data_IF_487413179206
#
_entry.id   IF_487413179206
#
_cell.length_a   1.000
_cell.length_b   1.000
_cell.length_c   1.000
_cell.angle_alpha   90.00
_cell.angle_beta   90.00
_cell.angle_gamma   90.00
#
_symmetry.space_group_name_H-M   'P 1'
#
loop_
_entity.id
_entity.type
_entity.pdbx_description
1 polymer ?
#
# COMPACT_ATOMS: atom_id res chain seq x y z
N UNK A 1 -31.50 -68.04 -34.39
CA UNK A 1 -32.61 -66.59 -33.40
C UNK A 1 -30.99 -65.72 -32.97
N UNK A 2 -31.13 -64.45 -33.74
CA UNK A 2 -29.98 -63.64 -33.47
C UNK A 2 -30.64 -62.42 -32.19
N UNK A 3 -30.63 -62.50 -31.09
CA UNK A 3 -31.42 -61.22 -30.17
C UNK A 3 -30.09 -60.26 -30.37
N UNK A 4 -30.93 -58.74 -31.11
CA UNK A 4 -30.23 -57.55 -30.83
C UNK A 4 -30.59 -57.21 -29.48
N UNK A 5 -29.47 -56.74 -28.84
CA UNK A 5 -29.65 -55.82 -27.73
C UNK A 5 -29.62 -54.24 -27.41
N UNK A 6 -30.44 -54.05 -27.62
CA UNK A 6 -30.84 -52.19 -28.30
C UNK A 6 -29.73 -51.96 -26.29
N UNK A 7 -28.50 -51.16 -26.39
CA UNK A 7 -27.98 -50.45 -25.73
C UNK A 7 -28.34 -48.43 -25.72
N UNK A 8 -29.44 -48.67 -24.99
CA UNK A 8 -29.66 -47.00 -24.78
C UNK A 8 -28.62 -46.28 -24.05
N UNK A 9 -27.70 -45.14 -24.26
CA UNK A 9 -27.31 -44.15 -23.84
C UNK A 9 -28.28 -43.13 -23.61
N UNK A 10 -27.63 -43.11 -22.08
CA UNK A 10 -28.29 -41.97 -21.35
C UNK A 10 -27.29 -41.34 -21.07
N UNK A 11 -27.25 -39.79 -21.94
CA UNK A 11 -26.50 -38.90 -21.25
C UNK A 11 -26.73 -38.01 -20.24
N UNK A 12 -26.71 -37.74 -19.19
CA UNK A 12 -26.76 -36.69 -18.19
C UNK A 12 -26.06 -35.55 -17.97
N UNK A 13 -26.75 -34.95 -18.69
CA UNK A 13 -25.78 -32.90 -18.48
C UNK A 13 -26.22 -32.39 -17.56
N UNK A 14 -24.62 -32.49 -16.56
CA UNK A 14 -24.90 -31.91 -15.38
C UNK A 14 -24.48 -30.50 -15.54
N UNK A 15 -25.31 -29.32 -15.15
CA UNK A 15 -24.51 -28.06 -15.50
C UNK A 15 -23.91 -27.75 -14.00
N UNK A 16 -22.36 -27.38 -14.82
CA UNK A 16 -21.56 -26.72 -13.98
C UNK A 16 -21.74 -25.50 -13.16
N UNK A 17 -22.04 -25.49 -11.99
CA UNK A 17 -22.46 -24.32 -11.37
C UNK A 17 -20.99 -23.48 -11.13
N UNK A 18 -21.18 -22.47 -11.99
CA UNK A 18 -19.84 -21.39 -11.56
C UNK A 18 -19.69 -20.56 -10.05
N UNK A 19 -19.17 -20.98 -9.09
CA UNK A 19 -19.96 -20.31 -8.10
C UNK A 19 -18.37 -18.82 -8.11
N UNK A 20 -18.79 -17.79 -8.51
CA UNK A 20 -17.93 -16.66 -8.58
C UNK A 20 -17.50 -16.22 -7.13
N UNK A 21 -16.48 -16.19 -6.38
CA UNK A 21 -16.10 -16.13 -5.20
C UNK A 21 -16.40 -14.22 -5.26
N UNK A 22 -17.11 -14.74 -3.95
CA UNK A 22 -17.40 -13.29 -3.10
C UNK A 22 -16.40 -11.85 -3.44
N UNK A 23 -16.76 -10.97 -3.97
CA UNK A 23 -15.63 -9.56 -4.25
C UNK A 23 -15.45 -8.80 -2.49
N UNK A 24 -14.76 -9.02 -1.66
CA UNK A 24 -14.15 -8.80 -0.61
C UNK A 24 -13.64 -7.10 -0.31
N UNK A 25 -14.07 -6.46 -0.30
CA UNK A 25 -13.66 -4.92 0.47
C UNK A 25 -13.07 -5.22 1.61
N UNK A 26 -11.52 -4.59 2.17
CA UNK A 26 -11.34 -4.36 3.56
C UNK A 26 -11.51 -2.92 4.06
N UNK A 27 -11.63 -2.18 4.80
CA UNK A 27 -11.90 -1.13 5.51
C UNK A 27 -11.16 -0.86 6.17
N UNK A 28 -10.37 -0.03 6.36
CA UNK A 28 -9.30 0.34 7.70
C UNK A 28 -9.74 1.76 8.19
N UNK A 29 -10.52 1.53 9.25
CA UNK A 29 -11.31 2.40 10.32
C UNK A 29 -10.07 3.41 11.21
N UNK A 30 -9.43 4.00 10.90
CA UNK A 30 -7.96 5.00 11.08
C UNK A 30 -8.60 5.79 12.61
N UNK A 31 -9.28 6.10 13.02
CA UNK A 31 -10.01 6.62 14.40
C UNK A 31 -10.42 5.81 15.12
N UNK A 32 -10.98 4.53 14.75
CA UNK A 32 -11.42 3.32 15.11
C UNK A 32 -10.51 2.08 15.50
N UNK A 33 -9.34 2.45 14.71
CA UNK A 33 -8.50 1.31 14.76
C UNK A 33 -8.94 -0.10 14.84
N UNK A 34 -9.59 -0.13 13.79
CA UNK A 34 -10.64 -1.59 13.44
C UNK A 34 -10.14 -1.78 11.85
N UNK A 35 -10.61 -2.88 11.42
CA UNK A 35 -10.54 -3.25 10.08
C UNK A 35 -12.38 -4.34 10.11
N UNK A 36 -12.99 -3.28 8.63
CA UNK A 36 -14.08 -3.72 8.61
C UNK A 36 -14.36 -4.68 7.29
N UNK A 37 -15.01 -5.39 7.23
CA UNK A 37 -15.09 -6.03 6.08
C UNK A 37 -16.24 -6.06 5.03
N UNK A 38 -16.51 -5.75 4.27
CA UNK A 38 -17.29 -5.59 3.21
C UNK A 38 -17.47 -6.89 1.55
N UNK A 39 -18.60 -7.40 1.93
CA UNK A 39 -19.34 -8.00 0.80
C UNK A 39 -19.65 -7.02 -0.42
N UNK A 40 -19.25 -6.95 -1.53
CA UNK A 40 -19.26 -6.13 -2.18
C UNK A 40 -20.37 -6.70 -3.53
N UNK A 41 -20.54 -7.92 -3.47
CA UNK A 41 -21.55 -8.48 -4.09
C UNK A 41 -22.88 -8.64 -2.97
N UNK A 42 -23.30 -8.99 -2.12
CA UNK A 42 -24.17 -8.97 -1.34
C UNK A 42 -24.46 -7.54 -0.22
N UNK A 43 -24.04 -6.82 -0.24
CA UNK A 43 -23.28 -5.33 0.43
C UNK A 43 -23.57 -5.54 2.16
N UNK A 44 -23.60 -6.99 2.71
CA UNK A 44 -23.09 -7.07 4.05
C UNK A 44 -22.25 -6.80 4.58
N UNK A 45 -22.09 -5.94 5.47
CA UNK A 45 -20.91 -5.26 6.42
C UNK A 45 -20.91 -5.85 7.60
N UNK A 46 -19.55 -6.67 7.98
CA UNK A 46 -19.15 -7.38 9.03
C UNK A 46 -17.76 -6.02 9.88
N UNK A 47 -18.67 -5.19 11.11
CA UNK A 47 -17.69 -4.18 11.52
C UNK A 47 -17.07 -4.95 12.22
N UNK A 48 -15.77 -4.08 12.19
CA UNK A 48 -14.55 -4.05 13.45
C UNK A 48 -13.88 -5.82 13.42
N UNK A 49 -13.61 -6.82 12.69
CA UNK A 49 -13.33 -7.91 12.32
C UNK A 49 -12.04 -8.43 13.17
N UNK A 50 -11.09 -7.25 13.41
CA UNK A 50 -9.80 -6.93 13.67
C UNK A 50 -9.46 -5.85 14.24
N UNK A 51 -8.83 -5.74 15.51
CA UNK A 51 -8.24 -4.47 16.08
C UNK A 51 -7.33 -4.17 15.32
N UNK A 52 -6.66 -3.14 15.05
CA UNK A 52 -5.16 -2.74 14.36
C UNK A 52 -4.49 -1.96 15.56
N UNK A 53 -2.96 -2.74 15.76
CA UNK A 53 -2.17 -1.89 16.86
C UNK A 53 -2.27 -2.85 17.65
N UNK A 54 -1.30 -3.16 18.56
CA UNK A 54 -0.38 -3.63 19.90
C UNK A 54 -0.51 -3.56 20.53
N UNK A 55 -1.33 -1.90 20.91
CA UNK A 55 -1.59 -0.82 21.95
C UNK A 55 -2.86 0.25 21.28
N UNK A 56 -3.46 1.14 21.77
CA UNK A 56 -4.11 2.19 21.64
C UNK A 56 -3.63 3.35 20.81
N UNK A 57 -4.45 4.26 20.07
CA UNK A 57 -3.90 5.04 19.28
C UNK A 57 -2.42 4.51 18.37
N UNK A 58 -3.27 3.94 17.54
CA UNK A 58 -2.06 2.99 16.26
C UNK A 58 -2.14 3.84 14.89
N UNK A 59 -3.58 4.69 15.15
CA UNK A 59 -3.39 5.42 13.61
C UNK A 59 -3.18 5.00 12.19
N UNK A 60 -3.87 3.68 11.85
CA UNK A 60 -2.97 2.69 10.59
C UNK A 60 -3.73 3.75 9.42
N UNK A 61 -3.08 3.15 8.72
CA UNK A 61 -2.41 4.21 7.65
C UNK A 61 -3.12 3.49 6.03
N UNK A 62 -2.59 2.32 6.05
CA UNK A 62 -2.88 1.70 4.88
C UNK A 62 -3.40 0.31 5.20
N UNK A 63 -3.83 -0.60 4.26
CA UNK A 63 -3.97 -2.10 4.48
C UNK A 63 -3.91 -2.19 2.70
N UNK A 64 -2.87 -3.51 2.99
CA UNK A 64 -2.56 -4.24 1.47
C UNK A 64 -3.44 -5.87 1.53
N UNK A 65 -3.95 -5.92 0.96
CA UNK A 65 -4.71 -7.69 0.71
C UNK A 65 -3.79 -8.49 -0.16
N UNK A 66 -3.04 -9.44 0.26
CA UNK A 66 -2.45 -10.33 -0.67
C UNK A 66 -2.59 -12.12 0.15
N UNK A 67 -3.39 -12.51 -1.13
CA UNK A 67 -3.96 -13.93 -0.62
C UNK A 67 -4.97 -13.95 0.44
N UNK A 68 -5.00 -14.29 0.82
CA UNK A 68 -5.58 -14.75 2.41
C UNK A 68 -4.87 -14.27 3.62
N UNK A 69 -3.68 -13.03 3.32
CA UNK A 69 -3.57 -12.22 4.37
C UNK A 69 -3.38 -10.70 4.14
N UNK A 70 -3.81 -9.68 5.15
CA UNK A 70 -3.53 -8.30 5.05
C UNK A 70 -2.61 -8.17 6.12
N UNK A 71 -2.19 -6.91 5.38
CA UNK A 71 -1.06 -6.55 5.74
C UNK A 71 -1.05 -4.71 6.02
N UNK A 72 -1.25 -4.58 7.33
CA UNK A 72 -1.86 -3.09 7.70
C UNK A 72 -0.26 -2.17 8.44
N UNK A 73 -0.22 -1.30 8.15
CA UNK A 73 0.33 -0.25 8.48
C UNK A 73 0.02 0.54 9.92
N UNK A 74 0.34 0.44 11.28
CA UNK A 74 0.23 0.75 12.30
C UNK A 74 1.34 2.11 12.66
N UNK A 75 0.64 3.17 12.33
CA UNK A 75 1.77 4.42 12.25
C UNK A 75 1.83 5.50 14.23
N UNK A 76 1.00 4.99 14.72
CA UNK A 76 1.04 5.18 16.57
C UNK A 76 2.26 3.69 16.64
N UNK A 77 1.73 2.98 16.51
CA UNK A 77 2.34 1.65 17.19
C UNK A 77 3.81 1.12 16.75
N UNK A 78 4.36 1.68 15.81
CA UNK A 78 5.25 1.68 14.98
C UNK A 78 5.29 0.09 14.61
N UNK A 79 4.62 -0.44 13.70
CA UNK A 79 5.06 -1.58 13.18
C UNK A 79 3.96 -2.05 12.16
N UNK A 80 4.17 -3.05 11.41
CA UNK A 80 3.50 -3.76 10.11
C UNK A 80 2.17 -4.99 10.79
N UNK A 81 1.47 -4.86 10.77
CA UNK A 81 0.46 -6.14 11.39
C UNK A 81 -0.02 -6.70 10.46
N UNK A 82 0.72 -8.36 10.51
CA UNK A 82 -0.11 -9.61 9.56
C UNK A 82 -1.44 -9.92 10.33
N UNK A 83 -2.96 -10.03 9.29
CA UNK A 83 -3.64 -10.89 10.04
C UNK A 83 -3.82 -11.57 8.53
N UNK A 84 -4.73 -12.82 9.22
CA UNK A 84 -5.28 -13.98 8.04
C UNK A 84 -6.71 -13.52 7.91
N UNK A 85 -7.09 -13.73 7.07
CA UNK A 85 -8.59 -13.23 6.61
C UNK A 85 -8.98 -14.30 6.80
N UNK A 86 -8.85 -15.55 6.90
CA UNK A 86 -9.84 -16.69 7.08
C UNK A 86 -10.21 -16.90 8.37
N UNK A 87 -9.28 -16.82 9.44
CA UNK A 87 -9.54 -17.36 10.72
C UNK A 87 -10.01 -15.65 11.27
N UNK A 88 -10.00 -14.50 10.75
CA UNK A 88 -9.86 -12.91 11.12
C UNK A 88 -8.85 -12.81 12.28
N UNK A 89 -7.67 -12.85 12.42
CA UNK A 89 -6.84 -13.24 13.66
C UNK A 89 -5.53 -12.45 13.15
N UNK A 90 -5.23 -11.92 13.92
CA UNK A 90 -3.55 -11.16 13.73
C UNK A 90 -2.79 -12.19 13.76
N UNK A 91 -1.78 -12.69 12.95
CA UNK A 91 -0.66 -13.69 13.47
C UNK A 91 0.95 -12.95 13.31
N UNK A 92 0.70 -11.96 13.27
CA UNK A 92 2.28 -11.26 14.09
C UNK A 92 1.38 -9.42 13.92
N UNK A 93 2.70 -9.35 14.52
CA UNK A 93 2.83 -7.75 14.40
C UNK A 93 4.65 -7.51 14.32
N UNK A 94 5.11 -6.65 12.79
CA UNK A 94 6.44 -7.11 12.78
C UNK A 94 6.98 -5.20 13.16
N UNK A 95 7.89 -4.70 14.63
CA UNK A 95 7.51 -3.79 14.54
C UNK A 95 9.22 -2.54 13.66
N UNK A 96 8.73 -1.49 13.38
CA UNK A 96 9.60 -1.13 12.02
C UNK A 96 10.49 0.03 13.09
N UNK A 97 10.51 -0.22 14.12
CA UNK A 97 11.79 0.68 14.51
C UNK A 97 10.73 1.83 15.63
N UNK A 98 11.35 2.28 16.76
CA UNK A 98 10.68 3.17 18.16
C UNK A 98 10.59 4.88 16.93
N UNK A 99 9.58 5.06 17.37
CA UNK A 99 9.27 6.78 16.96
C UNK A 99 9.39 6.49 15.30
N UNK A 100 9.21 5.45 14.56
CA UNK A 100 9.74 4.97 12.97
C UNK A 100 8.44 5.98 12.77
N UNK A 101 6.76 5.38 13.12
CA UNK A 101 5.95 6.23 12.57
C UNK A 101 5.65 6.00 10.65
N UNK A 102 5.87 4.68 10.72
CA UNK A 102 5.44 3.90 9.34
C UNK A 102 4.42 4.49 8.60
N UNK A 103 4.17 4.65 7.45
CA UNK A 103 3.31 5.94 6.14
C UNK A 103 2.85 4.62 5.62
N UNK A 104 3.20 4.32 4.70
CA UNK A 104 3.06 3.65 3.34
C UNK A 104 3.50 2.08 3.33
N UNK A 105 3.76 1.43 2.02
CA UNK A 105 3.80 0.22 2.17
C UNK A 105 4.19 -0.60 0.62
N UNK A 106 4.97 -0.91 -0.05
CA UNK A 106 4.99 -1.36 -1.52
C UNK A 106 6.17 -2.82 -1.35
N UNK A 107 5.25 -3.63 -1.89
CA UNK A 107 5.70 -5.05 -2.01
C UNK A 107 6.94 -5.25 -2.84
N UNK A 108 8.01 -5.28 -3.09
CA UNK A 108 8.83 -5.75 -4.33
C UNK A 108 8.85 -7.30 -4.48
N UNK A 109 8.06 -8.31 -3.71
CA UNK A 109 7.53 -9.87 -4.55
C UNK A 109 7.21 -10.57 -2.94
N UNK A 110 7.04 -11.62 -2.83
CA UNK A 110 6.11 -12.33 -1.92
C UNK A 110 7.10 -12.21 -0.30
N UNK A 111 8.15 -11.86 -0.54
CA UNK A 111 9.12 -11.70 0.94
C UNK A 111 9.35 -10.40 1.36
N UNK A 112 9.74 -9.55 0.34
CA UNK A 112 10.38 -8.43 1.26
C UNK A 112 9.05 -7.25 0.67
N UNK A 113 9.12 -6.46 1.63
CA UNK A 113 8.07 -5.10 1.47
C UNK A 113 8.79 -3.98 2.24
N UNK A 114 8.80 -2.88 1.41
CA UNK A 114 9.22 -1.64 1.56
C UNK A 114 8.26 -0.85 2.59
N UNK A 115 8.83 0.19 3.14
CA UNK A 115 8.25 0.73 4.19
C UNK A 115 8.07 2.28 4.42
N UNK A 116 7.70 3.27 4.44
CA UNK A 116 8.44 4.35 4.37
C UNK A 116 8.05 5.20 6.19
N UNK A 117 9.20 5.10 7.05
CA UNK A 117 9.38 5.68 8.40
C UNK A 117 9.52 7.49 8.25
N UNK A 118 8.33 7.76 8.68
CA UNK A 118 8.22 9.34 8.01
C UNK A 118 9.31 10.00 9.32
N UNK A 119 9.02 9.61 10.58
CA UNK A 119 9.52 10.40 11.25
C UNK A 119 11.13 10.25 11.64
N UNK A 120 11.68 9.09 10.69
CA UNK A 120 13.10 8.79 10.84
C UNK A 120 13.57 9.01 9.37
N UNK A 121 13.13 9.07 8.59
CA UNK A 121 13.53 9.87 7.09
C UNK A 121 14.28 8.80 6.40
N UNK A 122 13.13 7.41 6.60
CA UNK A 122 13.78 6.28 6.19
C UNK A 122 12.61 5.33 5.40
N UNK A 123 13.25 4.27 4.31
CA UNK A 123 12.17 3.40 3.95
C UNK A 123 13.13 2.15 4.58
N UNK A 124 12.17 1.24 5.40
CA UNK A 124 12.85 -0.28 6.08
C UNK A 124 12.25 -1.15 5.03
N UNK A 125 13.55 -1.91 4.52
CA UNK A 125 13.08 -3.00 3.95
C UNK A 125 12.59 -4.17 5.17
N UNK A 126 11.48 -4.95 4.93
CA UNK A 126 10.89 -5.77 5.71
C UNK A 126 11.22 -7.38 5.57
N UNK A 127 11.24 -8.60 5.93
CA UNK A 127 11.38 -9.34 5.29
C UNK A 127 9.99 -10.08 6.32
N UNK A 128 8.90 -10.27 5.54
CA UNK A 128 7.90 -10.91 6.12
C UNK A 128 8.08 -12.23 6.48
N UNK A 129 9.01 -12.87 6.04
CA UNK A 129 9.01 -14.55 6.34
C UNK A 129 9.81 -14.66 8.00
N UNK A 130 10.89 -13.60 8.41
CA UNK A 130 11.40 -13.81 9.28
C UNK A 130 10.67 -12.81 10.36
N UNK A 131 10.30 -11.81 9.87
CA UNK A 131 9.54 -10.90 10.42
C UNK A 131 10.60 -9.84 11.48
N UNK A 132 11.60 -9.62 10.36
CA UNK A 132 12.33 -8.67 10.92
C UNK A 132 12.57 -7.56 9.72
N UNK A 133 12.98 -6.26 9.69
CA UNK A 133 13.58 -5.20 9.17
C UNK A 133 15.06 -5.64 9.08
N UNK A 134 15.68 -5.57 7.87
CA UNK A 134 16.76 -6.58 6.94
C UNK A 134 17.16 -5.15 6.33
N UNK A 135 17.31 -4.34 6.63
CA UNK A 135 17.90 -2.88 5.72
C UNK A 135 16.86 -2.13 5.74
N UNK A 136 17.71 -0.99 5.60
CA UNK A 136 16.96 0.40 5.69
C UNK A 136 17.78 1.50 4.39
N UNK A 137 17.15 2.39 3.96
CA UNK A 137 17.28 3.14 2.91
C UNK A 137 17.09 4.84 3.75
N UNK A 138 18.56 5.53 3.80
CA UNK A 138 18.04 6.79 3.67
C UNK A 138 17.39 7.80 2.70
N UNK A 139 16.56 8.30 3.43
CA UNK A 139 15.64 9.58 2.27
C UNK A 139 16.03 11.03 2.63
N UNK A 140 14.90 11.51 1.60
CA UNK A 140 14.80 13.01 2.22
C UNK A 140 13.68 13.02 3.16
N UNK A 141 13.09 14.43 3.57
CA UNK A 141 12.61 14.60 4.67
C UNK A 141 11.06 13.89 4.60
N UNK A 142 10.93 13.23 6.06
CA UNK A 142 9.32 12.72 5.82
C UNK A 142 9.00 12.07 4.95
N UNK A 143 9.13 11.03 4.39
CA UNK A 143 8.97 10.17 3.44
C UNK A 143 7.70 9.90 3.67
N UNK A 144 6.63 9.51 2.79
CA UNK A 144 5.07 9.26 2.46
C UNK A 144 4.78 7.80 1.73
N UNK A 145 4.22 8.06 0.40
CA UNK A 145 3.80 7.26 -0.51
C UNK A 145 5.26 6.85 -1.15
N UNK A 146 5.24 6.01 -1.37
CA UNK A 146 6.33 4.23 -2.28
C UNK A 146 5.55 3.55 -3.05
N UNK A 147 6.28 3.59 -3.97
CA UNK A 147 5.52 2.64 -5.11
C UNK A 147 7.13 1.82 -5.28
N UNK A 148 7.07 0.27 -6.15
CA UNK A 148 8.09 -0.37 -6.73
C UNK A 148 7.61 -0.32 -7.79
N UNK A 149 8.76 0.18 -8.87
CA UNK A 149 8.78 -0.67 -10.26
C UNK A 149 9.94 -0.47 -10.83
N UNK A 150 10.35 -1.61 -11.84
CA UNK A 150 11.63 -2.12 -12.58
C UNK A 150 12.80 -2.06 -11.38
N UNK A 151 12.31 -2.77 -10.31
CA UNK A 151 13.36 -3.07 -9.41
C UNK A 151 13.93 -1.75 -8.42
N UNK A 152 13.13 -0.64 -8.74
CA UNK A 152 13.61 0.51 -7.98
C UNK A 152 12.66 1.33 -7.12
N UNK A 153 12.49 1.52 -6.24
CA UNK A 153 11.76 2.68 -5.11
C UNK A 153 11.82 3.88 -5.78
N UNK A 154 10.31 4.37 -5.69
CA UNK A 154 9.54 5.46 -6.01
C UNK A 154 9.24 6.34 -4.60
N UNK A 155 9.83 7.17 -3.85
CA UNK A 155 9.54 7.83 -2.47
C UNK A 155 9.23 8.71 -2.59
N UNK A 156 8.30 9.60 -2.11
CA UNK A 156 7.82 10.43 -2.54
C UNK A 156 8.07 11.08 -0.85
N UNK A 157 8.92 12.00 -0.59
CA UNK A 157 9.28 12.56 0.32
C UNK A 157 8.21 14.05 0.73
N UNK A 158 7.59 14.54 1.23
CA UNK A 158 6.62 15.24 2.02
C UNK A 158 6.87 16.57 2.05
N UNK A 159 8.56 16.40 2.47
CA UNK A 159 9.29 17.74 2.87
C UNK A 159 8.45 18.47 4.27
N UNK A 160 7.48 17.69 4.90
CA UNK A 160 6.72 18.34 6.26
C UNK A 160 8.02 18.36 7.35
N UNK A 161 8.15 19.37 7.86
CA UNK A 161 8.47 19.57 9.36
C UNK A 161 7.75 19.32 10.52
N UNK A 162 7.67 18.46 11.05
CA UNK A 162 7.12 18.15 12.42
C UNK A 162 7.28 19.00 13.68
N UNK A 163 8.50 20.33 13.75
CA UNK A 163 8.71 21.31 14.86
C UNK A 163 7.98 22.79 14.20
N UNK A 164 7.98 23.22 12.50
CA UNK A 164 7.38 24.04 12.21
C UNK A 164 5.63 23.82 11.89
N UNK A 165 5.85 22.49 11.84
CA UNK A 165 4.10 22.29 11.06
C UNK A 165 3.80 22.52 9.88
N UNK A 166 5.22 23.42 8.79
CA UNK A 166 5.22 23.93 7.32
C UNK A 166 5.45 22.66 6.67
N UNK A 167 5.62 22.71 4.91
CA UNK A 167 5.75 22.03 3.99
C UNK A 167 7.04 22.42 3.60
N UNK A 168 8.40 21.87 3.51
CA UNK A 168 8.96 21.62 2.82
C UNK A 168 9.11 21.61 1.00
N UNK A 169 9.23 22.09 0.27
CA UNK A 169 9.40 21.48 -1.43
C UNK A 169 9.27 19.88 -0.98
N UNK A 170 8.35 19.08 -1.58
CA UNK A 170 8.46 17.82 -1.42
C UNK A 170 9.22 17.58 -2.72
N UNK A 171 9.79 16.32 -3.09
CA UNK A 171 10.31 15.17 -3.95
C UNK A 171 10.05 14.28 -4.06
N UNK A 172 10.56 13.60 -5.18
CA UNK A 172 9.96 12.12 -5.93
C UNK A 172 11.39 11.42 -5.62
N UNK A 173 12.05 10.58 -4.57
CA UNK A 173 13.07 10.27 -4.50
C UNK A 173 12.95 8.59 -5.56
N UNK A 174 14.26 8.27 -5.81
CA UNK A 174 14.29 7.32 -6.84
C UNK A 174 15.61 6.16 -6.57
N UNK A 175 15.20 5.14 -5.53
CA UNK A 175 16.29 4.52 -5.42
C UNK A 175 16.60 3.07 -5.90
N UNK A 176 17.95 2.37 -6.63
CA UNK A 176 17.95 1.08 -6.85
C UNK A 176 18.01 0.40 -5.86
N UNK A 177 17.03 -0.44 -5.82
CA UNK A 177 16.73 -1.95 -4.94
C UNK A 177 18.09 -2.77 -4.36
N UNK A 178 19.22 -2.92 -5.51
CA UNK A 178 19.64 -3.97 -5.34
C UNK A 178 21.23 -3.05 -3.79
N UNK A 179 21.29 -1.88 -4.28
CA UNK A 179 22.35 -1.33 -3.41
C UNK A 179 22.08 0.12 -3.09
N UNK A 180 20.59 0.16 -2.87
CA UNK A 180 20.26 1.06 -2.15
C UNK A 180 20.84 2.81 -2.89
N UNK A 181 21.10 2.93 -3.67
CA UNK A 181 21.97 4.30 -4.36
C UNK A 181 20.28 4.94 -4.97
N UNK A 182 20.93 6.26 -4.64
CA UNK A 182 19.93 6.89 -4.94
C UNK A 182 20.25 6.94 -6.69
N UNK A 183 19.35 7.37 -7.69
CA UNK A 183 19.13 7.41 -9.14
C UNK A 183 18.88 8.60 -9.20
N UNK A 184 17.94 9.31 -8.82
CA UNK A 184 17.35 10.37 -9.27
C UNK A 184 16.38 11.20 -7.68
N UNK A 185 16.25 12.35 -8.19
CA UNK A 185 15.44 13.31 -7.33
C UNK A 185 14.70 14.53 -8.13
N UNK A 186 13.55 14.29 -8.07
CA UNK A 186 12.57 15.22 -9.09
C UNK A 186 11.35 15.97 -8.01
N UNK A 187 11.69 17.41 -8.34
CA UNK A 187 10.77 18.04 -7.62
C UNK A 187 9.30 18.06 -8.06
N UNK A 188 8.40 17.91 -6.70
CA UNK A 188 7.37 17.89 -7.16
C UNK A 188 6.32 19.12 -6.08
N UNK A 189 4.88 19.22 -6.03
CA UNK A 189 4.18 19.84 -5.55
C UNK A 189 4.23 19.85 -3.96
N UNK A 190 3.95 21.00 -3.34
CA UNK A 190 3.65 20.63 -1.69
C UNK A 190 3.25 19.43 -1.33
N UNK A 191 3.53 18.96 -0.34
CA UNK A 191 2.91 18.18 0.65
C UNK A 191 2.48 17.05 -0.19
N UNK A 192 2.93 16.36 -1.11
CA UNK A 192 2.91 15.31 -1.79
C UNK A 192 3.04 14.25 -1.14
N UNK A 193 2.30 13.02 -1.31
CA UNK A 193 1.86 12.10 -0.31
C UNK A 193 1.88 10.57 -0.93
N UNK A 194 1.40 10.93 -1.94
CA UNK A 194 0.78 9.53 -2.63
C UNK A 194 1.61 9.30 -3.58
N UNK A 195 1.65 8.48 -4.31
CA UNK A 195 2.08 7.61 -5.56
C UNK A 195 1.59 6.24 -6.11
N UNK A 196 1.20 6.30 -7.27
CA UNK A 196 0.94 4.82 -7.80
C UNK A 196 1.47 4.95 -9.39
N UNK A 197 1.19 3.46 -9.41
CA UNK A 197 2.46 2.90 -10.59
C UNK A 197 1.34 2.66 -11.59
N UNK A 198 1.19 3.27 -12.96
CA UNK A 198 -0.10 2.82 -13.96
C UNK A 198 0.76 1.25 -14.84
N UNK A 199 -0.14 0.78 -15.31
CA UNK A 199 0.28 0.00 -16.37
C UNK A 199 1.09 -0.07 -17.42
N UNK A 200 1.08 1.29 -17.54
CA UNK A 200 2.35 1.91 -18.80
C UNK A 200 3.88 1.98 -17.93
N UNK A 201 4.07 1.80 -16.66
CA UNK A 201 4.90 2.40 -16.02
C UNK A 201 5.00 3.21 -15.62
N UNK A 202 4.30 4.53 -15.82
CA UNK A 202 4.13 6.07 -15.08
C UNK A 202 4.03 6.22 -13.99
N UNK A 203 4.30 6.27 -12.87
CA UNK A 203 4.20 7.11 -11.93
C UNK A 203 3.27 8.56 -11.44
N UNK A 204 2.27 7.87 -10.71
CA UNK A 204 1.24 9.26 -10.55
C UNK A 204 1.58 9.80 -9.19
N UNK A 205 1.73 11.13 -8.89
CA UNK A 205 2.19 11.22 -7.64
C UNK A 205 1.14 12.70 -7.69
N UNK A 206 0.48 12.54 -6.29
CA UNK A 206 -0.38 13.70 -5.67
C UNK A 206 0.08 14.50 -4.70
N UNK A 207 0.35 15.58 -4.95
CA UNK A 207 0.50 16.55 -4.10
C UNK A 207 -0.98 17.54 -3.44
N UNK A 208 -0.75 17.87 -2.48
CA UNK A 208 -1.77 18.44 -1.56
C UNK A 208 -1.82 19.82 -1.92
N UNK A 209 -0.98 20.57 -1.82
CA UNK A 209 -0.91 22.13 -1.28
C UNK A 209 -0.29 22.01 -0.19
N UNK A 210 -0.98 23.43 0.50
CA UNK A 210 -0.72 23.81 1.64
C UNK A 210 -2.01 23.72 2.62
N UNK A 211 -3.48 23.37 1.63
CA UNK A 211 -5.04 23.61 2.62
C UNK A 211 -4.96 25.06 3.04
N UNK A 212 -3.84 26.51 2.11
CA UNK A 212 -4.70 27.19 2.24
C UNK A 212 -4.61 27.96 0.75
N UNK A 213 -3.46 28.78 0.19
CA UNK A 213 -3.43 29.43 -1.18
C UNK A 213 -2.54 28.34 -2.04
N UNK A 214 -2.02 27.39 -1.71
CA UNK A 214 -1.45 26.40 -2.66
C UNK A 214 -2.30 25.25 -2.68
N UNK A 215 -2.89 25.69 -4.00
CA UNK A 215 -3.77 23.79 -4.17
C UNK A 215 -3.10 22.84 -4.59
N UNK A 216 -3.53 21.76 -4.84
CA UNK A 216 -2.96 20.61 -5.25
C UNK A 216 -2.38 20.51 -6.84
N UNK A 217 -1.44 19.44 -6.41
CA UNK A 217 -1.21 19.17 -8.30
C UNK A 217 -0.72 17.74 -8.40
N UNK A 218 -1.35 16.94 -9.39
CA UNK A 218 -0.92 15.85 -10.07
C UNK A 218 0.16 16.03 -10.94
N UNK A 219 1.06 14.75 -10.63
CA UNK A 219 2.40 14.85 -11.78
C UNK A 219 2.09 13.09 -12.42
N UNK A 220 2.33 13.28 -13.50
CA UNK A 220 2.75 12.00 -14.20
C UNK A 220 4.19 12.10 -14.59
N UNK A 221 4.67 11.26 -14.02
CA UNK A 221 5.63 10.73 -14.30
C UNK A 221 6.58 9.50 -15.37
N UNK A 222 7.33 9.52 -15.92
CA UNK A 222 7.59 7.99 -16.87
C UNK A 222 8.51 7.06 -16.19
N UNK A 223 8.04 5.97 -15.75
CA UNK A 223 9.04 5.07 -14.61
C UNK A 223 10.48 4.91 -15.28
N UNK A 224 10.77 5.38 -16.66
CA UNK A 224 12.32 4.70 -16.97
C UNK A 224 12.91 5.79 -17.18
N UNK A 225 12.37 6.63 -17.67
CA UNK A 225 13.33 7.91 -18.27
C UNK A 225 13.37 8.89 -16.94
N UNK A 226 12.35 9.39 -16.14
CA UNK A 226 12.21 9.77 -15.12
C UNK A 226 11.78 11.13 -15.19
N UNK A 227 11.12 10.88 -17.15
CA UNK A 227 11.08 12.90 -17.11
C UNK A 227 9.60 12.58 -16.71
N UNK A 228 9.50 13.94 -16.37
CA UNK A 228 7.92 14.43 -16.02
C UNK A 228 7.21 14.54 -17.81
N UNK A 229 6.27 13.75 -17.67
CA UNK A 229 5.23 13.40 -18.96
C UNK A 229 4.49 14.57 -18.96
N UNK A 230 3.73 15.29 -17.41
CA UNK A 230 2.33 15.78 -17.62
C UNK A 230 2.69 16.43 -16.20
N UNK A 231 1.86 17.75 -15.88
CA UNK A 231 1.58 18.33 -14.63
C UNK A 231 -0.03 19.02 -14.78
N UNK A 232 -0.87 18.56 -13.72
CA UNK A 232 -1.81 19.66 -12.97
C UNK A 232 -2.53 19.75 -12.47
N UNK A 233 -2.67 20.89 -12.44
CA UNK A 233 -3.31 21.43 -10.94
C UNK A 233 -4.96 20.62 -10.47
N UNK A 234 -4.83 20.22 -9.42
CA UNK A 234 -6.36 20.30 -9.03
C UNK A 234 -6.69 21.66 -7.93
N UNK A 235 -8.11 20.95 -7.85
CA UNK A 235 -8.71 22.08 -7.09
C UNK A 235 -8.57 21.51 -5.62
N UNK A 236 -8.27 22.79 -4.55
CA UNK A 236 -8.31 22.46 -3.31
C UNK A 236 -7.20 21.57 -2.93
N UNK A 237 -7.45 20.34 -2.32
CA UNK A 237 -6.14 19.80 -1.35
C UNK A 237 -6.93 18.43 -1.55
N UNK A 238 -6.59 17.46 -2.64
CA UNK A 238 -6.89 16.52 -2.71
C UNK A 238 -6.32 15.25 -1.96
#
# INVERSE_FOLDING_TARGET
>A
MRRIINTILVIVFIPTLAFSADKIAYILNSTGETLTKVNLTSGVVTNDIVTIGTDVLSYPNQVVVRDSLAYVIASGTDELQIINLKTETTIDYINTGANSNPYWMAFYDSRYVYVTLMLTNKVAKIDVLSGLVVDEISTGVSPAGIVIYDHKAFVVCSGYDFNTYTFNPSTLAIYELSDNSLVDEIDVGLNAQYAAVDNSGNVHIVATGNYYDISGEVYIIDGDSHEIINSFPVEGSP
#
